data_IF_908248956516
#
_entry.id   IF_908248956516
#
_cell.length_a   1.000
_cell.length_b   1.000
_cell.length_c   1.000
_cell.angle_alpha   90.00
_cell.angle_beta   90.00
_cell.angle_gamma   90.00
#
_symmetry.space_group_name_H-M   'P 1'
#
loop_
_entity.id
_entity.type
_entity.pdbx_description
1 polymer ?
#
# COMPACT_ATOMS: atom_id res chain seq x y z
N UNK A 1 0.32 57.86 -26.07
CA UNK A 1 1.43 56.54 -25.96
C UNK A 1 1.21 55.67 -24.94
N UNK A 2 0.16 54.48 -25.15
CA UNK A 2 -0.19 53.61 -24.34
C UNK A 2 -0.03 52.22 -24.56
N UNK A 3 1.07 51.63 -24.02
CA UNK A 3 1.31 50.26 -23.93
C UNK A 3 -0.31 49.16 -23.85
N UNK A 4 0.04 48.60 -24.95
CA UNK A 4 -1.05 47.86 -24.95
C UNK A 4 -0.55 46.09 -24.54
N UNK A 5 -0.71 46.25 -23.31
CA UNK A 5 0.09 44.48 -22.69
C UNK A 5 -1.26 43.47 -23.24
N UNK A 6 -0.87 42.82 -24.33
CA UNK A 6 -2.06 41.63 -25.05
C UNK A 6 -1.64 40.79 -24.18
N UNK A 7 -2.59 39.51 -23.49
CA UNK A 7 -3.21 39.25 -22.45
C UNK A 7 -3.04 37.58 -23.52
N UNK A 8 -2.51 36.90 -23.74
CA UNK A 8 -2.35 35.89 -24.16
C UNK A 8 -2.58 34.51 -23.23
N UNK A 9 -4.00 34.60 -23.50
CA UNK A 9 -4.96 33.38 -22.87
C UNK A 9 -4.62 31.68 -23.55
N UNK A 10 -3.90 30.84 -22.91
CA UNK A 10 -3.75 29.91 -23.68
C UNK A 10 -4.91 28.87 -23.49
N UNK A 11 -5.92 28.69 -24.38
CA UNK A 11 -7.08 27.69 -24.63
C UNK A 11 -6.16 26.47 -24.40
N UNK A 12 -6.33 25.87 -23.01
CA UNK A 12 -6.10 23.98 -23.18
C UNK A 12 -7.41 23.81 -23.56
N UNK A 13 -7.46 22.93 -24.56
CA UNK A 13 -8.43 21.60 -25.13
C UNK A 13 -9.38 21.13 -23.50
N UNK A 14 -10.39 21.38 -23.30
CA UNK A 14 -11.18 20.97 -21.93
C UNK A 14 -10.75 19.80 -21.99
N UNK A 15 -10.10 19.11 -21.07
CA UNK A 15 -10.49 17.71 -20.52
C UNK A 15 -11.99 17.01 -21.07
N UNK A 16 -12.30 16.12 -22.07
CA UNK A 16 -13.80 15.44 -21.99
C UNK A 16 -14.06 14.91 -20.36
N UNK A 17 -14.98 15.96 -19.80
CA UNK A 17 -15.99 15.50 -19.21
C UNK A 17 -17.01 14.18 -19.77
N UNK A 18 -16.13 12.96 -19.42
CA UNK A 18 -17.43 12.00 -19.64
C UNK A 18 -18.12 12.36 -18.41
N UNK A 19 -18.76 12.40 -18.19
CA UNK A 19 -20.06 12.63 -16.87
C UNK A 19 -20.58 10.85 -16.93
N UNK A 20 -20.19 10.16 -16.74
CA UNK A 20 -20.95 9.26 -15.93
C UNK A 20 -21.94 9.12 -15.25
N UNK A 21 -23.18 9.75 -15.86
CA UNK A 21 -24.37 9.84 -14.73
C UNK A 21 -24.59 8.23 -14.32
N UNK A 22 -24.63 8.51 -13.36
CA UNK A 22 -25.38 8.00 -11.76
C UNK A 22 -24.51 7.14 -10.67
N UNK A 23 -22.68 7.31 -10.76
CA UNK A 23 -21.81 6.95 -9.57
C UNK A 23 -21.65 7.66 -8.65
N UNK A 24 -22.50 8.00 -8.09
CA UNK A 24 -22.23 9.22 -6.84
C UNK A 24 -20.62 8.39 -6.38
N UNK A 25 -19.75 9.38 -6.52
CA UNK A 25 -18.22 9.43 -6.29
C UNK A 25 -18.68 9.93 -4.84
N UNK A 26 -19.08 8.89 -3.87
CA UNK A 26 -18.52 9.46 -2.50
C UNK A 26 -17.41 8.86 -2.04
N UNK A 27 -16.90 10.02 -2.04
CA UNK A 27 -14.99 9.69 -0.65
C UNK A 27 -15.98 8.68 0.22
N UNK A 28 -15.94 7.34 0.67
CA UNK A 28 -16.30 6.79 1.64
C UNK A 28 -15.90 7.08 2.36
N UNK A 29 -16.68 7.52 4.04
CA UNK A 29 -16.18 7.81 4.90
C UNK A 29 -15.33 6.72 5.20
N UNK A 30 -14.01 6.67 5.76
CA UNK A 30 -13.61 5.37 6.23
C UNK A 30 -14.05 5.16 7.79
N UNK A 31 -14.70 3.93 7.91
CA UNK A 31 -15.30 3.31 8.38
C UNK A 31 -14.20 2.98 9.69
N UNK A 32 -14.16 3.90 10.51
CA UNK A 32 -13.05 3.56 11.58
C UNK A 32 -14.02 2.32 12.64
N UNK A 33 -13.99 1.38 12.60
CA UNK A 33 -14.80 0.33 13.52
C UNK A 33 -14.95 0.75 14.59
N UNK A 34 -16.16 1.33 15.48
CA UNK A 34 -16.79 1.81 16.84
C UNK A 34 -16.06 1.31 17.83
N UNK A 35 -15.15 0.35 17.52
CA UNK A 35 -14.72 -0.19 18.64
C UNK A 35 -13.01 0.07 18.60
N UNK A 36 -12.41 0.62 17.27
CA UNK A 36 -10.98 0.97 16.87
C UNK A 36 -11.33 2.79 17.45
N UNK A 37 -10.05 3.04 18.28
CA UNK A 37 -9.63 4.38 18.75
C UNK A 37 -8.51 4.62 18.48
N UNK A 38 -8.30 6.23 18.86
CA UNK A 38 -6.83 7.15 18.55
C UNK A 38 -5.91 6.08 18.96
N UNK A 39 -5.66 5.60 19.71
CA UNK A 39 -4.63 4.31 20.57
C UNK A 39 -4.36 3.21 19.60
N UNK A 40 -5.27 2.90 19.05
CA UNK A 40 -5.10 2.10 18.61
C UNK A 40 -4.81 2.20 16.59
N UNK A 41 -4.90 3.01 16.60
CA UNK A 41 -4.06 3.89 15.58
C UNK A 41 -2.94 4.33 15.30
N UNK A 42 -2.42 4.52 17.04
CA UNK A 42 -0.58 4.72 17.27
C UNK A 42 -0.17 3.59 17.28
N UNK A 43 -0.52 2.31 18.47
CA UNK A 43 0.01 1.29 17.90
C UNK A 43 0.00 0.81 16.71
N UNK A 44 -0.85 0.62 15.95
CA UNK A 44 -0.78 0.65 14.29
C UNK A 44 0.39 0.86 13.54
N UNK A 45 0.57 2.30 13.66
CA UNK A 45 1.35 2.89 12.98
C UNK A 45 3.00 2.68 14.06
N UNK A 46 3.05 2.31 15.09
CA UNK A 46 4.20 1.65 15.78
C UNK A 46 4.92 0.58 15.11
N UNK A 47 3.48 -0.50 15.55
CA UNK A 47 3.89 -1.76 14.82
C UNK A 47 4.41 -1.76 13.49
N UNK A 48 3.78 -1.19 12.55
CA UNK A 48 3.93 -1.10 11.04
C UNK A 48 5.77 -0.32 10.80
N UNK A 49 5.96 0.70 11.25
CA UNK A 49 7.31 1.39 11.76
C UNK A 49 7.91 0.41 11.97
N UNK A 50 7.79 -0.38 12.68
CA UNK A 50 8.77 -1.67 13.24
C UNK A 50 8.78 -2.64 11.82
N UNK A 51 7.91 -3.19 11.68
CA UNK A 51 8.01 -3.73 10.31
C UNK A 51 8.38 -3.25 9.00
N UNK A 52 8.21 -2.00 8.80
CA UNK A 52 8.97 -1.33 7.90
C UNK A 52 10.66 -1.14 7.73
N UNK A 53 11.04 -1.31 9.19
CA UNK A 53 12.32 -1.23 9.31
C UNK A 53 13.02 -2.43 9.35
N UNK A 54 12.30 -3.57 9.84
CA UNK A 54 13.27 -4.86 9.09
C UNK A 54 12.39 -5.60 8.10
N UNK A 55 11.99 -4.62 7.24
CA UNK A 55 12.01 -4.93 5.60
C UNK A 55 13.25 -4.48 5.27
N UNK A 56 13.63 -3.02 5.52
CA UNK A 56 14.57 -1.81 5.24
C UNK A 56 16.07 -2.98 5.82
N UNK A 57 16.21 -3.16 6.63
CA UNK A 57 17.18 -4.23 7.26
C UNK A 57 17.84 -5.28 6.68
N UNK A 58 16.52 -6.07 6.14
CA UNK A 58 16.29 -7.08 5.22
C UNK A 58 17.04 -7.11 3.51
N UNK A 59 16.45 -5.95 3.31
CA UNK A 59 16.52 -5.10 1.63
C UNK A 59 16.68 -3.77 1.68
N UNK A 60 18.10 -3.66 1.67
CA UNK A 60 18.07 -2.03 1.27
C UNK A 60 17.17 -0.96 0.49
N UNK A 61 17.39 0.45 0.86
CA UNK A 61 16.56 1.11 -0.59
C UNK A 61 17.65 1.42 -1.66
N UNK A 62 16.90 1.37 -2.48
CA UNK A 62 17.59 1.17 -4.05
C UNK A 62 18.12 2.61 -3.74
N UNK A 63 19.56 2.98 -4.49
CA UNK A 63 20.20 3.63 -4.70
C UNK A 63 19.68 5.11 -5.52
N UNK A 64 18.87 5.02 -6.43
CA UNK A 64 18.37 5.53 -7.05
C UNK A 64 17.61 6.77 -6.23
N UNK A 65 18.18 7.99 -6.30
CA UNK A 65 17.45 9.14 -5.74
C UNK A 65 15.90 9.79 -5.98
N UNK A 66 15.98 9.67 -7.36
CA UNK A 66 14.98 10.15 -8.51
C UNK A 66 13.89 9.15 -8.34
N UNK A 67 14.14 7.76 -8.65
CA UNK A 67 13.47 6.68 -8.78
C UNK A 67 12.60 6.63 -7.38
N UNK A 68 13.22 7.24 -6.04
CA UNK A 68 12.55 7.53 -4.83
C UNK A 68 11.48 8.19 -4.71
N UNK A 69 12.39 9.46 -5.32
CA UNK A 69 11.05 10.45 -5.43
C UNK A 69 9.62 10.53 -6.56
N UNK A 70 10.03 9.64 -7.46
CA UNK A 70 9.17 9.63 -8.53
C UNK A 70 7.99 8.73 -7.79
N UNK A 71 8.57 7.58 -6.95
CA UNK A 71 7.82 6.24 -6.19
C UNK A 71 6.83 6.84 -5.37
N UNK A 72 7.57 8.12 -4.36
CA UNK A 72 6.87 8.78 -3.09
C UNK A 72 6.13 9.88 -4.05
N UNK A 73 6.12 10.06 -5.30
CA UNK A 73 5.41 11.42 -5.86
C UNK A 73 4.30 10.30 -5.90
N UNK A 74 4.30 9.43 -7.11
CA UNK A 74 2.76 8.71 -7.42
C UNK A 74 2.40 7.98 -6.20
N UNK A 75 3.15 7.75 -5.48
CA UNK A 75 2.31 7.11 -3.98
C UNK A 75 1.03 7.79 -3.24
N UNK A 76 1.98 9.34 -2.75
CA UNK A 76 1.43 10.16 -2.26
C UNK A 76 0.05 10.33 -2.77
N UNK A 77 0.14 10.78 -4.09
CA UNK A 77 -1.15 11.52 -5.00
C UNK A 77 -2.03 10.16 -4.86
N UNK A 78 -1.72 8.80 -4.67
CA UNK A 78 -3.06 7.42 -4.66
C UNK A 78 -3.47 7.52 -3.31
N UNK A 79 -2.70 8.10 -2.10
CA UNK A 79 -2.87 8.07 -0.37
C UNK A 79 -3.31 9.58 -0.28
N UNK A 80 -3.19 10.46 -0.88
CA UNK A 80 -4.63 11.54 -1.19
C UNK A 80 -6.11 11.04 -1.01
N UNK A 81 -6.48 10.41 -2.02
CA UNK A 81 -7.64 9.73 -2.58
C UNK A 81 -8.13 8.78 -1.69
N UNK A 82 -7.46 7.67 -1.46
CA UNK A 82 -7.87 6.24 -1.14
C UNK A 82 -7.47 6.30 0.04
N UNK A 83 -6.07 6.44 0.59
CA UNK A 83 -5.12 6.86 1.66
C UNK A 83 -6.65 7.37 3.01
N UNK A 84 -5.92 6.36 4.36
CA UNK A 84 -6.93 6.66 5.61
C UNK A 84 -6.49 8.05 6.24
N UNK A 85 -7.05 9.25 6.43
CA UNK A 85 -6.33 10.47 6.93
C UNK A 85 -5.60 10.61 8.17
N UNK A 86 -5.90 9.29 8.82
CA UNK A 86 -4.77 9.61 10.15
C UNK A 86 -3.53 8.79 9.86
N UNK A 87 -2.94 8.20 8.72
CA UNK A 87 -2.00 7.45 8.85
C UNK A 87 -1.16 8.68 7.78
N UNK A 88 0.16 8.79 7.69
CA UNK A 88 1.50 9.47 6.97
C UNK A 88 1.64 8.37 6.32
N UNK A 89 1.55 8.22 4.76
CA UNK A 89 2.43 7.47 4.10
C UNK A 89 3.64 7.88 3.45
N UNK A 90 4.04 6.36 3.55
CA UNK A 90 5.61 6.56 3.28
C UNK A 90 5.86 5.41 1.89
N UNK A 91 6.36 5.79 0.96
CA UNK A 91 6.84 4.75 -0.05
C UNK A 91 8.37 4.48 -0.31
N UNK A 92 8.47 3.58 -0.80
CA UNK A 92 9.73 3.39 -0.82
C UNK A 92 10.28 1.96 -2.08
N UNK A 93 11.43 2.34 -3.13
CA UNK A 93 11.88 1.25 -3.71
C UNK A 93 13.44 0.50 -2.99
N UNK A 94 12.88 -0.93 -2.67
CA UNK A 94 13.76 -1.90 -1.89
C UNK A 94 14.45 -2.53 -2.87
N UNK A 95 16.06 -2.66 -2.69
CA UNK A 95 17.06 -3.21 -3.75
C UNK A 95 17.03 -4.52 -3.77
N UNK A 96 16.07 -5.40 -4.40
CA UNK A 96 16.13 -6.70 -4.37
C UNK A 96 15.21 -7.30 -6.24
N UNK A 97 15.68 -8.34 -6.48
CA UNK A 97 15.35 -9.08 -7.85
C UNK A 97 14.58 -9.52 -7.54
N UNK A 98 13.49 -9.89 -6.67
CA UNK A 98 12.44 -10.61 -6.27
C UNK A 98 11.28 -9.18 -6.66
N UNK A 99 10.68 -10.04 -7.49
CA UNK A 99 9.20 -9.30 -7.74
C UNK A 99 8.40 -9.12 -6.40
N UNK A 100 7.69 -8.29 -5.88
CA UNK A 100 7.10 -8.17 -4.98
C UNK A 100 6.90 -6.62 -4.66
N UNK A 101 5.99 -6.64 -3.62
CA UNK A 101 5.41 -5.54 -2.75
C UNK A 101 5.26 -5.92 -1.97
N UNK A 102 5.57 -4.91 -0.82
CA UNK A 102 5.05 -4.72 0.94
C UNK A 102 4.60 -3.57 1.30
N UNK A 103 3.41 -4.23 1.98
CA UNK A 103 2.34 -3.35 2.75
C UNK A 103 2.34 -3.52 4.32
N UNK A 104 2.41 -2.43 4.82
CA UNK A 104 2.69 -2.76 6.78
C UNK A 104 1.44 -1.66 7.19
N UNK A 105 0.86 -2.08 8.14
CA UNK A 105 0.44 -1.55 8.77
C UNK A 105 0.67 0.14 9.25
N UNK A 106 0.07 1.04 9.28
CA UNK A 106 0.28 2.36 9.85
C UNK A 106 1.04 3.31 8.56
N UNK A 107 0.90 2.56 7.24
CA UNK A 107 1.48 3.94 5.90
C UNK A 107 2.60 3.41 5.29
N UNK A 108 3.26 2.42 5.43
CA UNK A 108 4.53 1.90 4.99
C UNK A 108 3.80 1.08 4.06
N UNK A 109 4.55 1.42 2.35
CA UNK A 109 4.44 0.62 1.31
C UNK A 109 5.86 0.64 0.59
N UNK A 110 6.50 -0.48 0.04
CA UNK A 110 7.86 -0.84 -0.47
C UNK A 110 7.31 -1.67 -1.73
N UNK A 111 7.97 -0.94 -2.86
CA UNK A 111 8.09 -1.58 -4.13
C UNK A 111 9.16 -2.24 -4.29
N UNK A 112 9.33 -3.62 -4.60
CA UNK A 112 10.81 -4.29 -5.15
C UNK A 112 11.34 -3.62 -6.55
N UNK A 113 12.26 -3.34 -6.41
CA UNK A 113 13.27 -2.92 -7.57
C UNK A 113 13.19 -3.87 -8.92
N UNK A 114 13.12 -5.17 -8.87
CA UNK A 114 12.52 -6.33 -9.50
C UNK A 114 10.78 -6.18 -9.92
N UNK A 115 10.01 -5.93 -9.34
CA UNK A 115 8.73 -5.72 -9.52
C UNK A 115 8.41 -4.32 -10.46
N UNK A 116 9.47 -3.70 -10.35
CA UNK A 116 9.58 -2.47 -11.14
C UNK A 116 10.36 -2.37 -12.82
N UNK A 117 11.22 -3.40 -12.77
CA UNK A 117 11.33 -3.72 -14.07
C UNK A 117 10.68 -4.43 -15.16
N UNK A 118 9.76 -4.80 -14.38
CA UNK A 118 9.00 -5.50 -15.47
C UNK A 118 7.70 -4.75 -15.59
N UNK A 119 7.53 -3.40 -14.81
CA UNK A 119 6.18 -2.86 -15.55
C UNK A 119 7.09 -1.80 -16.46
N UNK A 120 5.77 -1.84 -17.22
CA UNK A 120 5.60 -1.14 -18.59
C UNK A 120 5.44 0.30 -18.97
N UNK A 121 4.36 1.01 -18.08
CA UNK A 121 4.03 2.27 -17.84
C UNK A 121 3.72 2.51 -16.33
N UNK A 122 3.38 3.22 -16.19
CA UNK A 122 3.04 4.07 -14.80
C UNK A 122 1.92 3.37 -14.39
N UNK A 123 0.74 3.28 -15.00
CA UNK A 123 -0.45 2.71 -14.87
C UNK A 123 -0.26 1.12 -13.97
N UNK A 124 0.82 0.68 -14.27
CA UNK A 124 1.05 -0.46 -13.80
C UNK A 124 1.16 -0.40 -12.42
N UNK A 125 2.46 0.70 -12.12
CA UNK A 125 2.68 0.97 -11.04
C UNK A 125 1.76 1.39 -9.87
N UNK A 126 0.92 2.88 -10.76
CA UNK A 126 -0.27 2.88 -9.68
C UNK A 126 -1.39 1.73 -9.22
N UNK A 127 -1.56 0.66 -10.48
CA UNK A 127 -2.48 -0.46 -9.52
C UNK A 127 -1.90 -1.19 -8.85
N UNK A 128 -0.31 -1.37 -8.54
CA UNK A 128 0.37 -1.88 -7.58
C UNK A 128 0.48 -1.53 -6.30
N UNK A 129 0.41 0.24 -6.42
CA UNK A 129 0.74 0.70 -5.13
C UNK A 129 -1.36 1.06 -4.70
N UNK A 130 -2.08 1.09 -5.47
CA UNK A 130 -3.40 1.41 -5.00
C UNK A 130 -3.33 0.23 -4.36
N UNK A 131 -3.42 -1.34 -4.72
CA UNK A 131 -3.18 -2.58 -3.95
C UNK A 131 -3.16 -2.41 -2.70
N UNK A 132 -1.68 -1.89 -2.58
CA UNK A 132 -1.35 -2.57 -1.69
C UNK A 132 -1.80 -0.92 -0.78
N UNK A 133 -1.76 0.27 -1.05
CA UNK A 133 -2.82 1.06 -0.03
C UNK A 133 -4.10 0.59 0.46
N UNK A 134 -4.84 -0.21 -0.35
CA UNK A 134 -6.07 -1.15 -0.16
C UNK A 134 -6.21 -2.17 0.50
N UNK A 135 -4.85 -2.48 1.38
CA UNK A 135 -4.67 -3.58 2.08
C UNK A 135 -4.45 -2.86 3.75
N UNK A 136 -3.95 -1.63 3.54
CA UNK A 136 -3.67 -1.00 4.77
C UNK A 136 -5.19 -0.17 5.07
N UNK A 137 -5.87 0.54 4.16
CA UNK A 137 -6.96 1.40 4.47
C UNK A 137 -8.00 0.04 4.92
N UNK A 138 -7.92 -1.15 4.59
CA UNK A 138 -8.84 -2.43 4.70
C UNK A 138 -8.07 -3.29 6.49
N UNK A 139 -7.32 -2.60 6.18
CA UNK A 139 -6.65 -2.68 7.98
C UNK A 139 -6.78 -4.87 8.04
N UNK A 140 -6.29 -5.03 6.56
CA UNK A 140 -5.91 -6.40 6.57
C UNK A 140 -4.68 -7.19 7.86
N UNK A 141 -4.08 -6.71 7.39
CA UNK A 141 -3.15 -6.89 8.93
C UNK A 141 -3.22 -6.69 10.56
N UNK A 142 -3.90 -5.56 10.48
CA UNK A 142 -4.37 -5.19 11.59
C UNK A 142 -5.55 -6.65 12.36
N UNK A 143 -6.66 -6.31 11.34
CA UNK A 143 -7.28 -7.93 11.53
C UNK A 143 -7.09 -8.84 11.64
N UNK A 144 -6.30 -9.67 10.88
CA UNK A 144 -5.06 -10.69 10.76
C UNK A 144 -4.24 -10.88 12.02
N UNK A 145 -3.71 -9.97 12.43
CA UNK A 145 -2.75 -9.90 13.62
C UNK A 145 -3.17 -9.57 15.09
N UNK A 146 -4.65 -8.79 14.70
CA UNK A 146 -5.41 -8.39 16.15
C UNK A 146 -5.00 -7.05 16.62
N UNK A 147 -4.33 -6.36 16.00
CA UNK A 147 -3.40 -5.17 16.52
C UNK A 147 -4.55 -3.96 17.22
N UNK A 148 -4.19 -3.87 18.63
CA UNK A 148 -4.61 -3.11 18.92
C UNK A 148 -4.29 -2.21 20.20
N UNK A 149 -4.53 -1.59 21.06
CA UNK A 149 -4.45 -0.98 22.25
C UNK A 149 -4.34 -1.90 23.33
N UNK A 150 -3.51 -2.05 24.37
CA UNK A 150 -4.35 -2.99 25.45
C UNK A 150 -4.52 -1.99 26.02
N UNK A 151 -5.72 -1.88 27.23
CA UNK A 151 -6.58 -1.54 27.90
C UNK A 151 -5.74 -0.49 28.93
N UNK A 152 -4.69 -1.21 29.67
CA UNK A 152 -4.67 -0.73 31.11
C UNK A 152 -3.68 0.17 30.79
N UNK A 153 -3.26 0.76 30.13
CA UNK A 153 -2.17 1.76 30.31
C UNK A 153 -2.09 3.10 29.60
N UNK A 154 -1.87 4.20 30.13
CA UNK A 154 -1.74 5.41 29.92
C UNK A 154 -0.82 5.55 28.86
N UNK A 155 0.00 4.40 28.78
CA UNK A 155 1.07 5.22 27.52
C UNK A 155 0.52 3.49 26.25
N UNK A 156 0.58 4.39 25.22
CA UNK A 156 0.42 3.61 24.07
C UNK A 156 1.32 2.23 23.85
N UNK A 157 0.68 0.69 24.25
CA UNK A 157 2.07 -0.44 24.36
C UNK A 157 2.80 -0.68 23.64
N UNK A 158 2.56 -0.02 22.43
CA UNK A 158 3.58 -0.65 21.71
C UNK A 158 5.19 0.35 22.36
N UNK A 159 4.54 1.56 22.27
CA UNK A 159 6.07 2.30 22.58
C UNK A 159 6.58 1.75 24.19
N UNK A 160 4.99 1.16 25.31
CA UNK A 160 5.19 0.68 26.00
C UNK A 160 6.10 -0.72 25.83
N UNK A 161 5.92 -1.68 24.80
CA UNK A 161 6.64 -2.84 24.87
C UNK A 161 7.97 -2.19 24.34
N UNK A 162 8.38 -1.39 23.45
CA UNK A 162 9.92 -1.04 22.77
C UNK A 162 10.61 -0.18 24.20
N UNK A 163 9.98 -0.17 24.89
CA UNK A 163 10.40 0.48 26.34
C UNK A 163 10.67 -0.20 27.88
N UNK A 164 9.61 -1.40 27.03
CA UNK A 164 8.86 -1.81 28.72
C UNK A 164 10.62 -3.17 29.31
N UNK A 165 10.61 -3.43 30.26
CA UNK A 165 11.23 -4.01 30.84
C UNK A 165 11.13 -5.59 31.03
N UNK A 166 9.27 -5.09 30.97
CA UNK A 166 8.76 -6.34 31.12
C UNK A 166 8.89 -7.38 29.69
N UNK A 167 9.32 -8.80 30.67
CA UNK A 167 9.72 -9.50 29.34
C UNK A 167 8.56 -10.76 28.69
N UNK A 168 7.47 -10.57 29.33
CA UNK A 168 6.04 -10.82 28.81
C UNK A 168 5.76 -10.38 27.40
N UNK A 169 5.58 -8.77 27.41
CA UNK A 169 5.27 -7.98 26.72
C UNK A 169 6.25 -7.80 25.61
N UNK A 170 7.58 -8.44 25.79
CA UNK A 170 8.69 -7.97 24.39
C UNK A 170 8.21 -9.40 23.71
N UNK A 171 8.11 -10.75 24.37
CA UNK A 171 7.53 -11.85 23.70
C UNK A 171 6.85 -11.88 22.56
N UNK A 172 5.53 -11.10 23.57
CA UNK A 172 4.23 -10.81 22.43
C UNK A 172 4.74 -10.23 21.54
N UNK A 173 5.33 -8.73 21.62
CA UNK A 173 5.81 -8.08 20.34
C UNK A 173 6.97 -9.11 19.53
N UNK A 174 8.24 -9.70 19.88
CA UNK A 174 8.40 -10.97 18.90
C UNK A 174 7.64 -11.52 18.31
N UNK A 175 6.59 -12.51 18.41
CA UNK A 175 5.97 -13.13 18.44
C UNK A 175 4.91 -12.31 17.53
N UNK A 176 4.30 -11.20 17.50
CA UNK A 176 3.51 -10.70 16.71
C UNK A 176 4.61 -10.33 15.59
N UNK A 177 5.58 -10.01 15.53
CA UNK A 177 6.57 -9.44 14.29
C UNK A 177 6.98 -10.86 13.60
N UNK A 178 7.11 -11.96 13.89
CA UNK A 178 7.74 -12.82 13.82
C UNK A 178 6.01 -13.28 12.57
N UNK A 179 5.18 -13.57 13.47
CA UNK A 179 3.80 -13.66 12.27
C UNK A 179 3.59 -12.90 11.52
N UNK A 180 3.87 -11.63 11.64
CA UNK A 180 3.62 -10.66 10.08
C UNK A 180 4.74 -10.47 9.29
N UNK A 181 5.86 -11.29 9.50
CA UNK A 181 6.90 -11.28 9.02
C UNK A 181 6.43 -12.72 7.99
N UNK A 182 5.99 -13.39 8.76
CA UNK A 182 5.34 -14.93 7.87
C UNK A 182 4.48 -14.46 6.66
N UNK A 183 3.79 -13.50 7.32
CA UNK A 183 2.52 -13.63 6.23
C UNK A 183 3.02 -12.80 5.46
N UNK A 184 4.18 -11.88 5.62
CA UNK A 184 4.15 -10.52 4.49
C UNK A 184 5.55 -11.66 3.36
N UNK A 185 6.28 -12.30 3.94
CA UNK A 185 7.34 -12.98 3.06
C UNK A 185 6.79 -14.72 2.66
N UNK A 186 5.93 -15.13 3.39
CA UNK A 186 6.07 -17.04 3.27
C UNK A 186 4.05 -16.98 3.19
N UNK A 187 3.44 -16.90 3.96
CA UNK A 187 1.83 -17.23 3.78
C UNK A 187 0.93 -16.65 2.53
N UNK A 188 1.35 -15.21 2.96
CA UNK A 188 0.49 -14.04 1.89
C UNK A 188 -0.66 -14.15 2.66
N UNK A 189 -1.81 -13.40 2.17
CA UNK A 189 -2.79 -13.06 2.90
C UNK A 189 -4.54 -14.10 1.94
N UNK A 190 -5.20 -13.79 2.79
CA UNK A 190 -6.27 -15.15 2.28
C UNK A 190 -6.78 -14.16 0.70
N UNK A 191 -7.58 -15.11 0.20
CA UNK A 191 -7.99 -14.75 -1.59
C UNK A 191 -9.11 -13.80 -1.55
N UNK A 192 -10.16 -13.70 -0.25
CA UNK A 192 -11.19 -12.49 0.10
C UNK A 192 -10.08 -11.29 0.26
N UNK A 193 -8.76 -11.53 1.06
CA UNK A 193 -8.24 -9.72 1.15
C UNK A 193 -7.59 -9.52 -0.14
N UNK A 194 -7.40 -10.45 -0.99
CA UNK A 194 -6.41 -10.07 -1.85
C UNK A 194 -7.64 -9.63 -3.15
N UNK A 195 -8.91 -10.00 -3.58
CA UNK A 195 -9.84 -9.54 -3.93
C UNK A 195 -10.39 -8.70 -3.41
N UNK A 196 -10.71 -8.23 -2.29
CA UNK A 196 -11.04 -6.74 -1.71
C UNK A 196 -9.96 -5.72 -2.11
N UNK A 197 -8.48 -5.96 -1.94
CA UNK A 197 -7.88 -5.17 -2.30
C UNK A 197 -7.92 -4.77 -3.82
N UNK A 198 -7.84 -5.69 -4.59
CA UNK A 198 -8.04 -5.50 -6.07
C UNK A 198 -8.93 -4.73 -6.63
N UNK A 199 -10.15 -5.05 -5.88
CA UNK A 199 -11.81 -4.01 -6.33
C UNK A 199 -11.30 -2.75 -5.83
N UNK A 200 -10.51 -2.72 -4.57
CA UNK A 200 -10.57 -0.91 -3.95
C UNK A 200 -9.50 -0.46 -4.91
N UNK A 201 -8.28 -1.03 -5.38
CA UNK A 201 -7.11 -0.86 -6.08
C UNK A 201 -7.68 -0.15 -7.78
N UNK A 202 -8.43 -1.50 -8.72
CA UNK A 202 -9.22 -0.86 -9.56
C UNK A 202 -9.77 0.50 -9.35
N UNK A 203 -10.79 0.48 -8.68
CA UNK A 203 -11.99 1.61 -8.77
C UNK A 203 -10.90 2.79 -8.61
N UNK A 204 -9.57 2.99 -7.53
CA UNK A 204 -8.62 4.05 -7.65
C UNK A 204 -8.12 4.26 -8.83
N UNK A 205 -7.77 3.61 -9.53
CA UNK A 205 -6.92 3.64 -10.97
C UNK A 205 -7.99 4.45 -11.62
N UNK A 206 -9.78 3.75 -11.67
CA UNK A 206 -9.90 4.34 -12.69
C UNK A 206 -10.54 6.40 -12.22
N UNK A 207 -11.00 6.42 -10.43
CA UNK A 207 -11.07 7.51 -10.28
C UNK A 207 -9.55 8.36 -10.29
N UNK A 208 -8.48 7.69 -10.55
CA UNK A 208 -7.48 9.00 -11.11
C UNK A 208 -7.43 8.83 -12.42
N UNK A 209 -8.46 8.41 -13.72
CA UNK A 209 -8.22 8.31 -14.74
C UNK A 209 -7.12 7.28 -15.33
N UNK A 210 -6.45 6.67 -14.93
CA UNK A 210 -5.75 5.40 -15.05
C UNK A 210 -6.62 4.21 -15.67
N UNK A 211 -5.52 3.30 -16.76
CA UNK A 211 -6.54 2.70 -17.50
C UNK A 211 -6.57 1.40 -16.79
N UNK A 212 -7.10 0.72 -15.93
CA UNK A 212 -7.05 -0.33 -14.98
C UNK A 212 -6.63 -1.72 -15.44
N UNK A 213 -6.69 -2.00 -16.75
CA UNK A 213 -6.56 -2.98 -17.81
C UNK A 213 -5.02 -3.39 -17.57
N UNK A 214 -4.08 -1.87 -17.60
CA UNK A 214 -2.71 -2.24 -17.27
C UNK A 214 -2.42 -3.05 -16.00
N UNK A 215 -3.49 -2.80 -15.28
CA UNK A 215 -2.79 -3.37 -13.97
C UNK A 215 -3.04 -4.80 -14.06
N UNK A 216 -4.19 -5.19 -14.63
CA UNK A 216 -4.59 -6.97 -14.92
C UNK A 216 -3.50 -7.49 -16.10
N UNK A 217 -2.87 -6.76 -17.16
CA UNK A 217 -1.85 -7.01 -17.81
C UNK A 217 -0.61 -7.25 -17.43
N UNK A 218 -0.67 -6.65 -16.30
CA UNK A 218 1.11 -6.38 -15.11
C UNK A 218 0.22 -8.14 -14.15
N UNK A 219 -0.67 -8.23 -13.78
CA UNK A 219 -0.43 -9.00 -13.01
C UNK A 219 -0.42 -11.09 -13.92
N UNK A 220 -0.89 -10.73 -14.85
CA UNK A 220 -1.03 -11.88 -16.24
C UNK A 220 0.39 -11.83 -16.53
N UNK A 221 1.17 -10.96 -16.97
CA UNK A 221 2.37 -11.19 -16.96
C UNK A 221 2.85 -11.88 -15.76
N UNK A 222 3.08 -11.44 -14.44
CA UNK A 222 3.27 -12.34 -13.31
C UNK A 222 3.26 -13.52 -13.70
N UNK A 223 1.71 -14.05 -13.33
CA UNK A 223 1.65 -15.11 -13.76
C UNK A 223 2.54 -16.11 -14.51
N UNK A 224 2.34 -15.51 -16.10
CA UNK A 224 3.71 -16.05 -16.80
C UNK A 224 5.02 -16.40 -16.36
N UNK A 225 5.60 -15.35 -15.85
CA UNK A 225 6.61 -15.43 -15.24
C UNK A 225 6.86 -17.08 -13.94
N UNK A 226 5.87 -16.98 -13.66
CA UNK A 226 5.64 -17.44 -12.26
C UNK A 226 5.18 -19.10 -12.83
N UNK A 227 5.03 -19.41 -13.96
CA UNK A 227 5.00 -20.84 -14.29
C UNK A 227 5.83 -21.22 -14.80
N UNK A 228 7.02 -20.75 -15.17
CA UNK A 228 8.40 -21.13 -15.72
C UNK A 228 9.39 -20.88 -14.18
N UNK A 229 9.46 -20.74 -13.32
CA UNK A 229 10.65 -20.31 -12.72
C UNK A 229 10.91 -19.34 -10.79
N UNK A 230 9.36 -19.22 -10.13
CA UNK A 230 9.72 -18.90 -8.71
C UNK A 230 8.71 -18.99 -8.11
N UNK A 231 8.28 -19.88 -7.56
CA UNK A 231 7.48 -20.09 -6.01
C UNK A 231 7.56 -19.10 -5.14
N UNK A 232 7.86 -17.71 -4.87
CA UNK A 232 8.11 -17.05 -3.70
C UNK A 232 7.16 -15.87 -4.17
N UNK A 233 6.52 -15.58 -5.30
CA UNK A 233 5.41 -13.92 -5.42
C UNK A 233 4.11 -14.66 -5.39
N UNK A 234 3.68 -16.28 -5.86
CA UNK A 234 2.56 -17.01 -5.13
C UNK A 234 1.89 -17.29 -4.08
N UNK A 235 3.63 -17.30 -3.00
CA UNK A 235 3.86 -17.37 -1.61
C UNK A 235 2.71 -15.89 -1.06
N UNK A 236 2.84 -15.07 -1.30
CA UNK A 236 2.91 -13.79 -0.81
C UNK A 236 1.14 -13.20 -1.24
N UNK A 237 0.92 -13.18 -2.33
CA UNK A 237 0.08 -13.22 -3.03
C UNK A 237 -0.62 -14.41 -4.13
N UNK A 238 -1.92 -14.99 -3.66
CA UNK A 238 -3.09 -16.01 -4.35
C UNK A 238 -2.86 -15.66 -5.74
N UNK A 239 -2.57 -16.66 -7.18
CA UNK A 239 -2.52 -16.50 -8.53
C UNK A 239 -3.16 -15.65 -9.10
N UNK A 240 -3.06 -14.59 -9.83
CA UNK A 240 -3.54 -13.25 -10.20
C UNK A 240 -5.15 -14.61 -11.35
N UNK A 241 -5.20 -15.49 -11.75
CA UNK A 241 -5.96 -16.22 -12.62
C UNK A 241 -7.07 -16.58 -11.31
N UNK A 242 -6.88 -16.37 -10.10
CA UNK A 242 -7.54 -17.07 -9.12
C UNK A 242 -8.59 -15.81 -8.40
N UNK A 243 -7.93 -14.41 -9.33
CA UNK A 243 -8.21 -13.54 -8.50
C UNK A 243 -9.03 -12.67 -9.54
N UNK A 244 -8.87 -13.07 -11.04
CA UNK A 244 -9.54 -12.37 -12.07
C UNK A 244 -11.19 -12.72 -12.25
N UNK A 245 -11.10 -14.23 -12.03
CA UNK A 245 -12.22 -14.73 -12.06
C UNK A 245 -13.62 -14.61 -11.05
#
# INVERSE_FOLDING_TARGET
MGNLLALVLFLFPNPCLFAFEGVEFRLRPHQIPKDYGPKDVQAEIEFGRNLGGIILKRHSLYPDRELQKYVNLVGNGIAELMGRPELQYHFGVIDTELVNAYATPGGYVFVSFGALKLMENEAQLVGVIAHEIAHIDLRHEVKKLKIRALEDSYSTEISAIFGSTSATKRVLFEQMTGKAMKILFEEGRSKEMEVEADLQGIRTMMELGYDWKSYINYLEKLDHLMGDASAEISKTHPTSHERID
#
